data_IF_742688703943
#
_entry.id   IF_742688703943
#
_cell.length_a   1.000
_cell.length_b   1.000
_cell.length_c   1.000
_cell.angle_alpha   90.00
_cell.angle_beta   90.00
_cell.angle_gamma   90.00
#
_symmetry.space_group_name_H-M   'P 1'
#
loop_
_entity.id
_entity.type
_entity.pdbx_description
1 polymer ?
#
# COMPACT_ATOMS: atom_id res chain seq x y z
N UNK A 1 -16.37 36.99 -30.04
CA UNK A 1 -17.00 35.91 -29.34
C UNK A 1 -16.73 34.13 -29.74
N UNK A 2 -15.13 34.12 -30.40
CA UNK A 2 -14.97 32.65 -30.59
C UNK A 2 -14.12 31.83 -29.45
N UNK A 3 -12.92 32.50 -28.51
CA UNK A 3 -12.63 32.00 -27.51
C UNK A 3 -13.29 31.73 -26.05
N UNK A 4 -14.66 32.05 -26.32
CA UNK A 4 -15.34 31.30 -25.35
C UNK A 4 -15.76 30.49 -25.67
N UNK A 5 -16.07 29.47 -26.38
CA UNK A 5 -16.25 27.93 -27.08
C UNK A 5 -14.72 27.95 -26.46
N UNK A 6 -13.82 27.91 -27.04
CA UNK A 6 -12.93 27.15 -26.71
C UNK A 6 -12.65 27.17 -25.24
N UNK A 7 -12.65 28.07 -24.22
CA UNK A 7 -13.05 28.11 -22.90
C UNK A 7 -13.60 27.65 -22.29
N UNK A 8 -15.12 27.30 -22.59
CA UNK A 8 -15.52 26.39 -22.34
C UNK A 8 -15.55 24.50 -22.31
N UNK A 9 -14.78 24.45 -23.59
CA UNK A 9 -14.09 23.13 -23.70
C UNK A 9 -13.07 22.53 -23.16
N UNK A 10 -12.34 23.55 -22.21
CA UNK A 10 -11.10 23.29 -21.46
C UNK A 10 -11.77 23.09 -19.69
N UNK A 11 -12.84 23.86 -20.08
CA UNK A 11 -13.09 23.35 -17.95
C UNK A 11 -14.34 21.93 -18.10
N UNK A 12 -14.36 21.59 -19.28
CA UNK A 12 -14.45 20.36 -19.14
C UNK A 12 -13.78 18.81 -19.16
N UNK A 13 -12.47 19.23 -19.68
CA UNK A 13 -11.25 18.10 -19.73
C UNK A 13 -10.97 18.41 -17.91
N UNK A 14 -10.79 19.59 -16.95
CA UNK A 14 -10.29 19.17 -16.17
C UNK A 14 -11.73 18.61 -15.07
N UNK A 15 -13.11 18.74 -15.37
CA UNK A 15 -13.98 17.80 -14.50
C UNK A 15 -13.94 16.46 -14.84
N UNK A 16 -13.19 16.21 -15.89
CA UNK A 16 -13.23 14.61 -16.36
C UNK A 16 -12.15 13.44 -15.66
N UNK A 17 -11.19 14.73 -14.59
CA UNK A 17 -10.04 13.70 -14.20
C UNK A 17 -10.75 13.56 -12.60
N UNK A 18 -12.16 12.56 -12.64
CA UNK A 18 -12.06 11.91 -11.62
C UNK A 18 -11.16 10.75 -11.29
N UNK A 19 -10.90 11.24 -10.42
CA UNK A 19 -9.87 9.91 -9.72
C UNK A 19 -10.71 8.99 -9.49
N UNK A 20 -10.55 7.79 -10.44
CA UNK A 20 -11.41 6.72 -9.74
C UNK A 20 -10.82 6.15 -8.72
N UNK A 21 -11.52 6.40 -7.73
CA UNK A 21 -11.47 5.56 -6.41
C UNK A 21 -11.64 4.63 -6.92
N UNK A 22 -10.38 3.55 -7.52
CA UNK A 22 -10.55 2.26 -7.67
C UNK A 22 -10.17 2.38 -6.08
N UNK A 23 -11.14 2.18 -5.31
CA UNK A 23 -11.14 0.56 -4.43
C UNK A 23 -10.88 0.04 -5.05
N UNK A 24 -9.24 -0.33 -5.00
CA UNK A 24 -8.67 -1.53 -5.86
C UNK A 24 -9.93 -2.68 -5.01
N UNK A 25 -9.41 -3.57 -5.53
CA UNK A 25 -9.92 -5.02 -4.76
C UNK A 25 -8.57 -4.70 -4.04
N UNK A 26 -8.90 -4.71 -2.66
CA UNK A 26 -7.57 -5.04 -2.03
C UNK A 26 -6.78 -5.76 -2.49
N UNK A 27 -5.90 -6.05 -3.26
CA UNK A 27 -5.30 -6.75 -3.37
C UNK A 27 -5.27 -7.36 -1.43
N UNK A 28 -5.34 -8.57 -0.93
CA UNK A 28 -4.99 -9.02 0.03
C UNK A 28 -3.46 -9.08 -0.04
N UNK A 29 -2.41 -7.95 0.43
CA UNK A 29 -1.75 -7.94 0.82
C UNK A 29 -1.40 -8.52 2.01
N UNK A 30 -1.17 -9.60 3.19
CA UNK A 30 -1.93 -9.62 3.84
C UNK A 30 -1.21 -8.73 5.05
N UNK A 31 -1.91 -8.37 5.72
CA UNK A 31 -1.42 -7.57 6.26
C UNK A 31 -0.50 -7.28 7.05
N UNK A 32 0.72 -6.37 7.19
CA UNK A 32 1.84 -7.11 7.70
C UNK A 32 1.66 -6.86 9.08
N UNK A 33 2.29 -7.76 9.77
CA UNK A 33 2.22 -8.57 10.95
C UNK A 33 3.60 -7.88 12.24
N UNK A 34 3.19 -7.44 13.02
CA UNK A 34 4.64 -7.14 13.51
C UNK A 34 4.30 -7.87 14.92
N UNK A 35 5.57 -8.70 15.72
CA UNK A 35 5.38 -9.15 16.47
C UNK A 35 6.55 -8.63 17.63
N UNK A 36 5.92 -7.89 18.64
CA UNK A 36 6.80 -7.16 19.65
C UNK A 36 6.63 -7.45 21.18
N UNK A 37 7.28 -7.23 21.62
CA UNK A 37 6.83 -7.20 23.29
C UNK A 37 6.58 -9.02 23.87
N UNK A 38 7.56 -9.62 23.38
CA UNK A 38 7.77 -11.22 23.74
C UNK A 38 9.28 -11.64 23.90
N UNK A 39 9.54 -12.88 23.93
CA UNK A 39 10.70 -13.64 23.21
C UNK A 39 10.37 -14.03 22.38
N UNK A 40 11.13 -13.61 21.44
CA UNK A 40 10.68 -14.11 19.88
C UNK A 40 12.28 -14.85 19.68
N UNK A 41 12.20 -16.17 19.39
CA UNK A 41 12.94 -16.69 18.35
C UNK A 41 12.84 -17.34 16.81
N UNK A 42 14.09 -16.68 16.24
CA UNK A 42 14.23 -16.79 14.82
C UNK A 42 14.88 -18.30 14.78
N UNK A 43 14.63 -19.65 13.97
CA UNK A 43 15.22 -20.60 13.65
C UNK A 43 15.49 -20.23 12.05
N UNK A 44 15.99 -19.18 11.51
CA UNK A 44 16.32 -19.11 10.04
C UNK A 44 17.83 -19.38 9.58
N UNK A 45 18.75 -19.95 10.65
CA UNK A 45 19.95 -20.06 10.74
C UNK A 45 19.71 -21.70 11.72
N UNK A 46 21.38 -22.84 11.28
CA UNK A 46 21.38 -23.55 12.53
C UNK A 46 21.59 -23.15 13.77
N UNK A 47 21.82 -22.01 14.11
CA UNK A 47 21.62 -21.51 15.22
C UNK A 47 20.43 -20.59 15.89
N UNK A 48 19.55 -20.35 16.71
CA UNK A 48 18.48 -19.66 17.06
C UNK A 48 19.21 -18.63 17.40
N UNK A 49 18.24 -17.14 16.83
CA UNK A 49 18.73 -15.69 17.33
C UNK A 49 17.39 -15.87 17.98
N UNK A 50 17.59 -14.71 18.75
CA UNK A 50 16.37 -13.80 19.52
C UNK A 50 16.51 -12.53 19.58
N UNK A 51 15.28 -12.36 18.74
CA UNK A 51 15.13 -10.54 18.40
C UNK A 51 13.73 -10.06 19.47
N UNK A 52 14.34 -8.70 19.53
CA UNK A 52 13.05 -8.12 20.16
C UNK A 52 11.44 -7.82 19.39
N UNK A 53 12.02 -7.58 18.11
CA UNK A 53 10.89 -7.59 17.16
C UNK A 53 11.46 -8.04 15.59
N UNK A 54 10.36 -8.38 15.17
CA UNK A 54 10.01 -9.18 13.45
C UNK A 54 8.44 -9.06 13.14
N UNK A 55 8.78 -8.69 11.69
CA UNK A 55 7.80 -8.29 10.68
C UNK A 55 7.71 -9.07 9.73
N UNK A 56 6.58 -9.55 9.36
CA UNK A 56 5.67 -10.66 8.49
C UNK A 56 5.34 -9.96 7.47
N UNK A 57 5.54 -10.35 6.34
CA UNK A 57 4.96 -9.89 5.07
C UNK A 57 4.56 -10.90 4.05
N UNK A 58 3.48 -11.31 3.85
CA UNK A 58 3.36 -12.65 2.56
C UNK A 58 3.53 -13.33 3.38
N UNK A 59 3.41 -13.70 4.52
CA UNK A 59 4.05 -15.06 5.17
C UNK A 59 5.53 -15.20 5.18
N UNK A 60 6.65 -14.32 4.51
CA UNK A 60 7.42 -13.64 4.98
C UNK A 60 8.12 -13.16 6.10
N UNK A 61 9.21 -13.61 6.99
CA UNK A 61 10.03 -13.16 7.75
C UNK A 61 11.44 -12.49 7.12
N UNK A 62 11.57 -11.16 6.82
CA UNK A 62 12.85 -10.81 5.80
C UNK A 62 13.86 -10.78 6.71
#
# INVERSE_FOLDING_TARGET
MKYTLFALLSLLFVMSCKQKQQNAPAMSEAPAQLFYNGEIIIMQSDNPQYVEAVVEQDGKIP
#
